data_IF_669065575245
#
_entry.id   IF_669065575245
#
_cell.length_a   1.000
_cell.length_b   1.000
_cell.length_c   1.000
_cell.angle_alpha   90.00
_cell.angle_beta   90.00
_cell.angle_gamma   90.00
#
_symmetry.space_group_name_H-M   'P 1'
#
loop_
_entity.id
_entity.type
_entity.pdbx_description
1 polymer ?
#
# COMPACT_ATOMS: atom_id res chain seq x y z
N UNK A 1 1.43 21.24 13.15
CA UNK A 1 0.04 21.64 12.84
C UNK A 1 -0.13 21.01 14.55
N UNK A 2 -1.35 21.55 14.26
CA UNK A 2 -2.10 20.99 15.92
C UNK A 2 -2.76 19.87 15.52
N UNK A 3 -2.88 18.90 16.56
CA UNK A 3 -3.22 17.71 17.03
C UNK A 3 -4.73 17.44 15.95
N UNK A 4 -5.36 18.66 16.24
CA UNK A 4 -6.70 18.55 15.48
C UNK A 4 -6.68 18.20 13.81
N UNK A 5 -5.64 19.23 13.50
CA UNK A 5 -5.41 19.14 11.80
C UNK A 5 -4.62 18.35 11.59
N UNK A 6 -3.70 17.41 12.24
CA UNK A 6 -3.20 16.10 12.16
C UNK A 6 -4.42 14.99 11.88
N UNK A 7 -5.22 15.10 13.12
CA UNK A 7 -5.87 14.03 12.51
C UNK A 7 -6.81 14.46 11.60
N UNK A 8 -7.36 15.02 11.57
CA UNK A 8 -8.14 15.79 10.25
C UNK A 8 -7.42 15.15 8.72
N UNK A 9 -6.10 15.05 9.02
CA UNK A 9 -5.43 15.08 7.61
C UNK A 9 -5.17 13.46 7.35
N UNK A 10 -5.19 12.58 8.74
CA UNK A 10 -5.48 10.85 8.87
C UNK A 10 -6.89 10.42 8.56
N UNK A 11 -7.95 11.31 8.69
CA UNK A 11 -8.92 10.74 8.23
C UNK A 11 -9.47 11.38 7.23
N UNK A 12 -8.71 12.06 6.59
CA UNK A 12 -9.04 12.20 5.03
C UNK A 12 -8.16 11.27 3.97
N UNK A 13 -7.24 11.10 4.80
CA UNK A 13 -6.38 9.76 4.14
C UNK A 13 -6.89 8.08 4.20
N UNK A 14 -7.78 8.18 5.30
CA UNK A 14 -8.84 6.80 5.62
C UNK A 14 -10.12 7.32 4.10
N UNK A 15 -10.69 8.31 4.60
CA UNK A 15 -11.75 7.99 3.42
C UNK A 15 -11.31 7.92 1.87
N UNK A 16 -9.69 8.45 1.58
CA UNK A 16 -9.18 8.44 0.07
C UNK A 16 -9.17 6.88 0.52
N UNK A 17 -8.41 6.36 1.16
CA UNK A 17 -8.29 4.32 0.86
C UNK A 17 -9.59 4.05 0.79
N UNK A 18 -10.52 4.42 1.85
CA UNK A 18 -11.71 3.51 1.34
C UNK A 18 -12.47 3.96 -0.26
N UNK A 19 -12.71 5.17 -0.39
CA UNK A 19 -12.75 5.70 -2.03
C UNK A 19 -11.33 4.72 -3.07
N UNK A 20 -11.05 4.71 -2.61
CA UNK A 20 -9.79 4.26 -3.50
C UNK A 20 -10.10 2.99 -3.57
N UNK A 21 -10.30 2.01 -2.32
CA UNK A 21 -10.67 0.59 -2.32
C UNK A 21 -11.79 0.24 -3.69
N UNK A 22 -12.70 0.95 -3.77
CA UNK A 22 -13.95 0.89 -4.29
C UNK A 22 -13.74 1.19 -5.75
N UNK A 23 -12.91 2.35 -6.14
CA UNK A 23 -12.63 3.03 -7.47
C UNK A 23 -11.58 1.62 -8.19
N UNK A 24 -10.58 1.11 -7.41
CA UNK A 24 -9.54 0.33 -7.50
C UNK A 24 -10.21 -1.15 -8.17
N UNK A 25 -11.46 -1.74 -7.25
CA UNK A 25 -12.66 -2.72 -7.26
C UNK A 25 -12.99 -2.63 -8.31
N UNK A 26 -14.00 -1.79 -9.01
CA UNK A 26 -14.35 -1.43 -10.00
C UNK A 26 -13.82 -1.17 -11.12
N UNK A 27 -12.55 -0.66 -11.58
CA UNK A 27 -11.62 -0.67 -12.59
C UNK A 27 -11.26 -1.68 -13.01
N UNK A 28 -10.34 -2.85 -11.55
CA UNK A 28 -10.70 -3.71 -11.97
C UNK A 28 -11.24 -4.89 -12.85
N UNK A 29 -12.45 -5.12 -12.22
CA UNK A 29 -13.39 -5.92 -12.09
C UNK A 29 -13.72 -5.09 -13.88
N UNK A 30 -13.42 -4.30 -14.23
CA UNK A 30 -13.79 -3.54 -15.73
C UNK A 30 -12.44 -4.12 -16.60
N UNK A 31 -11.40 -4.05 -16.09
CA UNK A 31 -10.47 -4.53 -16.96
C UNK A 31 -9.63 -6.28 -16.67
N UNK A 32 -10.67 -6.50 -15.82
CA UNK A 32 -10.75 -8.44 -15.87
C UNK A 32 -11.75 -8.97 -16.77
N UNK A 33 -12.69 -7.99 -17.27
CA UNK A 33 -13.12 -8.75 -18.37
C UNK A 33 -12.59 -8.73 -19.80
N UNK A 34 -11.51 -7.70 -19.59
CA UNK A 34 -11.17 -7.84 -21.05
C UNK A 34 -9.67 -9.03 -21.12
N UNK A 35 -8.89 -8.74 -19.81
CA UNK A 35 -7.93 -9.03 -19.89
C UNK A 35 -7.69 -10.13 -18.49
N UNK A 36 -8.61 -11.13 -18.68
CA UNK A 36 -9.13 -12.32 -17.35
C UNK A 36 -8.20 -12.62 -16.17
N UNK A 37 -6.32 -12.82 -17.13
CA UNK A 37 -5.64 -13.09 -16.49
C UNK A 37 -4.62 -12.40 -15.84
N UNK A 38 -4.72 -11.17 -16.80
CA UNK A 38 -3.32 -10.16 -15.83
C UNK A 38 -4.04 -8.82 -15.99
N UNK A 39 -5.54 -8.23 -16.33
CA UNK A 39 -5.50 -7.16 -15.70
C UNK A 39 -5.76 -6.45 -13.99
N UNK A 40 -6.09 -7.74 -13.65
CA UNK A 40 -6.19 -7.57 -12.07
C UNK A 40 -5.11 -7.11 -11.59
N UNK A 41 -3.76 -7.71 -11.90
CA UNK A 41 -2.15 -8.00 -11.85
C UNK A 41 -1.97 -5.84 -12.02
N UNK A 42 -1.98 -5.92 -13.29
CA UNK A 42 -1.70 -4.74 -13.86
C UNK A 42 -2.18 -3.75 -12.69
N UNK A 43 -3.63 -3.57 -12.47
CA UNK A 43 -4.10 -2.52 -11.83
C UNK A 43 -3.47 -2.64 -10.20
N UNK A 44 -3.02 -3.71 -9.47
CA UNK A 44 -2.31 -3.98 -8.49
C UNK A 44 -1.00 -3.11 -8.48
N UNK A 45 0.08 -3.39 -9.66
CA UNK A 45 1.29 -3.13 -9.74
C UNK A 45 1.29 -1.46 -10.11
N UNK A 46 0.03 -0.68 -11.18
CA UNK A 46 0.30 0.29 -11.26
C UNK A 46 -0.24 1.61 -9.89
N UNK A 47 -1.06 0.52 -9.14
CA UNK A 47 -1.32 1.12 -7.56
C UNK A 47 0.39 0.63 -6.35
N UNK A 48 0.84 -0.01 -6.86
CA UNK A 48 2.45 -0.10 -5.76
C UNK A 48 3.21 1.13 -6.61
N UNK A 49 3.46 1.14 -7.47
CA UNK A 49 4.11 2.17 -8.04
C UNK A 49 3.79 3.00 -8.18
N UNK A 50 2.40 4.04 -7.81
CA UNK A 50 2.03 4.91 -7.62
C UNK A 50 2.67 5.77 -6.49
N UNK A 51 2.67 4.48 -5.04
CA UNK A 51 3.00 4.70 -3.87
C UNK A 51 4.68 5.60 -3.80
N UNK A 52 5.25 5.09 -5.02
CA UNK A 52 6.45 5.89 -4.45
C UNK A 52 6.83 7.37 -4.92
N UNK A 53 6.37 8.06 -6.14
CA UNK A 53 5.95 9.23 -6.46
C UNK A 53 5.34 9.98 -5.34
N UNK A 54 4.11 9.64 -4.66
CA UNK A 54 3.40 10.05 -3.81
C UNK A 54 4.72 10.24 -2.18
N UNK A 55 5.06 9.01 -1.92
CA UNK A 55 5.70 9.02 -0.84
C UNK A 55 6.96 10.14 -1.20
N UNK A 56 7.38 10.02 -2.38
CA UNK A 56 8.22 11.57 -2.62
C UNK A 56 7.79 12.90 -2.56
N UNK A 57 6.73 12.91 -3.15
CA UNK A 57 5.86 14.42 -3.12
C UNK A 57 5.43 14.70 -1.14
N UNK A 58 5.08 13.62 -0.58
CA UNK A 58 4.90 13.84 0.36
C UNK A 58 5.99 14.17 1.44
N UNK A 59 6.94 13.75 1.24
CA UNK A 59 8.51 13.96 2.43
C UNK A 59 9.17 14.74 1.79
N UNK A 60 9.64 14.82 0.45
CA UNK A 60 10.19 15.94 -0.11
C UNK A 60 10.23 16.88 -0.69
N UNK A 61 8.75 16.57 -1.79
CA UNK A 61 8.29 17.59 -2.62
C UNK A 61 7.07 18.93 -1.68
N UNK A 62 6.57 18.63 -0.18
CA UNK A 62 5.70 19.63 0.11
C UNK A 62 6.96 20.09 1.19
N UNK A 63 7.46 21.65 1.55
CA UNK A 63 7.88 22.17 2.41
C UNK A 63 6.86 21.70 3.65
N UNK A 64 7.94 21.63 4.80
CA UNK A 64 7.68 21.14 6.18
C UNK A 64 7.03 22.34 6.66
N UNK A 65 6.20 22.87 6.65
CA UNK A 65 5.67 24.69 7.09
C UNK A 65 4.39 24.29 7.33
N UNK A 66 3.88 24.94 8.66
CA UNK A 66 2.49 25.17 9.05
C UNK A 66 1.24 25.24 7.99
N UNK A 67 1.85 25.97 6.97
CA UNK A 67 0.99 26.92 5.54
C UNK A 67 0.27 25.96 4.69
N UNK A 68 1.65 24.53 4.33
CA UNK A 68 1.14 23.88 3.23
C UNK A 68 -0.03 22.93 3.56
N UNK A 69 -0.94 22.46 4.63
CA UNK A 69 -2.27 21.79 5.03
C UNK A 69 -2.61 21.74 3.83
N UNK A 70 -3.02 22.39 3.33
CA UNK A 70 -3.92 22.13 1.93
C UNK A 70 -3.31 20.79 1.10
N UNK A 71 -2.34 21.41 0.73
CA UNK A 71 -1.03 20.09 -0.34
C UNK A 71 -0.89 18.78 0.44
N UNK A 72 -0.73 18.74 2.32
CA UNK A 72 -0.38 17.85 2.85
C UNK A 72 -2.02 17.00 2.62
N UNK A 73 -3.23 17.76 2.86
CA UNK A 73 -4.35 16.97 2.56
C UNK A 73 -5.03 16.40 1.02
N UNK A 74 -4.69 16.84 -0.07
CA UNK A 74 -4.37 16.96 -1.45
C UNK A 74 -3.87 15.76 -2.00
N UNK A 75 -2.74 15.63 -1.16
CA UNK A 75 -1.46 14.55 -1.76
C UNK A 75 -2.13 13.05 -0.89
N UNK A 76 -1.87 13.22 0.33
CA UNK A 76 -2.62 12.34 1.22
C UNK A 76 -4.09 11.66 0.86
N UNK A 77 -5.01 12.62 0.48
CA UNK A 77 -6.23 11.73 -0.19
C UNK A 77 -5.94 11.22 -1.62
N UNK A 78 -5.35 11.80 -2.62
CA UNK A 78 -4.91 11.31 -3.78
C UNK A 78 -3.84 9.82 -3.38
N UNK A 79 -2.72 9.92 -2.91
CA UNK A 79 -2.29 9.04 -2.18
C UNK A 79 -2.96 7.81 -1.57
N UNK A 80 -3.87 8.30 -0.80
CA UNK A 80 -5.36 7.03 -0.04
C UNK A 80 -5.83 6.76 -1.41
N UNK A 81 -6.31 7.25 -2.65
CA UNK A 81 -7.32 6.83 -3.44
C UNK A 81 -6.71 5.98 -4.45
N UNK A 82 -4.91 5.93 -4.25
CA UNK A 82 -4.02 4.96 -5.36
C UNK A 82 -3.85 3.85 -4.67
N UNK A 83 -3.13 4.16 -3.31
CA UNK A 83 -2.56 2.70 -2.99
C UNK A 83 -3.10 1.64 -2.38
N UNK A 84 -4.52 1.93 -2.02
CA UNK A 84 -5.26 1.51 -1.71
C UNK A 84 -5.90 -0.23 -2.59
N UNK A 85 -5.25 0.28 -3.79
CA UNK A 85 -6.19 -0.56 -4.79
C UNK A 85 -5.54 -2.71 -4.23
N UNK A 86 -4.28 -2.41 -4.12
CA UNK A 86 -3.45 -3.77 -4.20
C UNK A 86 -4.30 -4.89 -3.55
N UNK A 87 -4.89 -4.41 -2.26
CA UNK A 87 -6.23 -5.47 -1.85
C UNK A 87 -7.46 -5.94 -2.39
N UNK A 88 -7.78 -5.08 -2.53
CA UNK A 88 -9.22 -4.98 -3.13
C UNK A 88 -9.62 -5.03 -4.29
N UNK A 89 -8.34 -5.22 -5.44
CA UNK A 89 -8.41 -5.11 -7.05
C UNK A 89 -7.54 -6.67 -7.09
N UNK A 90 -6.73 -7.06 -6.48
CA UNK A 90 -5.51 -8.35 -6.79
C UNK A 90 -5.95 -9.50 -6.18
N UNK A 91 -5.47 -9.01 -4.62
CA UNK A 91 -5.02 -10.55 -3.81
C UNK A 91 -5.83 -10.84 -3.05
N UNK A 92 -7.32 -10.33 -3.02
CA UNK A 92 -8.67 -10.61 -2.05
C UNK A 92 -9.30 -11.20 -3.67
N UNK A 93 -9.47 -11.39 -4.89
CA UNK A 93 -9.97 -11.55 -6.14
C UNK A 93 -9.34 -12.98 -6.35
N UNK A 94 -8.08 -12.87 -6.36
CA UNK A 94 -7.13 -13.47 -6.48
C UNK A 94 -7.18 -15.24 -5.36
N UNK A 95 -7.44 -14.70 -4.16
CA UNK A 95 -7.64 -15.90 -3.22
C UNK A 95 -9.14 -16.51 -3.36
N UNK A 96 -9.81 -15.25 -3.92
CA UNK A 96 -11.45 -15.83 -4.28
C UNK A 96 -11.60 -16.77 -5.00
N UNK A 97 -10.73 -16.34 -6.53
CA UNK A 97 -10.67 -17.56 -7.81
C UNK A 97 -9.89 -19.08 -8.08
N UNK A 98 -9.05 -19.05 -6.83
CA UNK A 98 -7.88 -19.79 -6.66
C UNK A 98 -8.04 -20.49 -5.56
N UNK A 99 -8.29 -20.35 -4.64
CA UNK A 99 -8.85 -21.16 -3.05
C UNK A 99 -10.01 -21.80 -3.10
N UNK A 100 -10.24 -23.11 -2.96
CA UNK A 100 -11.49 -23.99 -2.62
C UNK A 100 -12.70 -22.71 -1.76
N UNK A 101 -13.75 -23.08 -1.51
CA UNK A 101 -14.34 -22.53 -0.46
C UNK A 101 -13.94 -22.55 1.29
N UNK A 102 -13.84 -23.72 1.54
CA UNK A 102 -13.71 -24.53 2.36
C UNK A 102 -12.51 -23.71 3.46
N UNK A 103 -11.39 -22.96 2.13
CA UNK A 103 -10.16 -22.43 2.85
C UNK A 103 -10.16 -20.98 2.63
N UNK A 104 -11.09 -20.51 2.10
CA UNK A 104 -11.16 -18.56 1.54
C UNK A 104 -11.09 -17.94 3.07
N UNK A 105 -11.48 -18.20 4.73
CA UNK A 105 -11.54 -17.61 5.69
C UNK A 105 -10.05 -17.82 6.19
N UNK A 106 -9.54 -19.09 6.26
CA UNK A 106 -7.80 -19.32 6.14
C UNK A 106 -6.58 -18.35 5.72
N UNK A 107 -6.90 -18.41 4.24
CA UNK A 107 -5.86 -17.98 3.70
C UNK A 107 -6.41 -16.14 3.72
N UNK A 108 -7.35 -16.20 4.23
CA UNK A 108 -7.25 -14.20 4.31
C UNK A 108 -7.21 -13.88 5.90
N UNK A 109 -6.92 -14.63 6.54
CA UNK A 109 -6.82 -14.44 7.83
C UNK A 109 -5.35 -14.53 7.74
N UNK A 110 -4.70 -15.53 7.37
CA UNK A 110 -3.10 -16.22 7.18
C UNK A 110 -2.54 -14.76 6.35
N UNK A 111 -3.06 -14.15 5.31
CA UNK A 111 -2.33 -13.01 4.71
C UNK A 111 -2.71 -11.82 5.92
N UNK A 112 -3.46 -11.67 6.09
CA UNK A 112 -3.97 -10.60 6.91
C UNK A 112 -2.96 -10.30 8.39
N UNK A 113 -2.28 -11.79 8.87
CA UNK A 113 -1.73 -11.96 9.96
C UNK A 113 0.01 -11.97 9.30
N UNK A 114 -0.13 -12.35 8.14
CA UNK A 114 1.23 -11.97 7.38
C UNK A 114 1.65 -10.35 7.50
N UNK A 115 0.72 -9.74 6.74
CA UNK A 115 0.95 -8.31 6.85
C UNK A 115 1.15 -7.40 7.99
N UNK A 116 -0.12 -8.15 9.23
CA UNK A 116 0.33 -7.26 10.35
C UNK A 116 1.51 -7.26 10.62
N UNK A 117 2.32 -8.46 10.79
CA UNK A 117 3.40 -9.10 11.13
C UNK A 117 4.62 -7.75 10.39
N UNK A 118 4.80 -8.12 9.39
CA UNK A 118 5.54 -7.20 8.83
C UNK A 118 5.46 -6.13 8.66
N UNK A 119 4.31 -5.26 9.11
CA UNK A 119 3.83 -3.85 9.59
C UNK A 119 4.29 -3.35 10.89
N UNK A 120 4.39 -4.35 11.54
CA UNK A 120 5.26 -4.22 13.08
C UNK A 120 6.10 -3.76 13.00
N UNK A 121 7.11 -4.46 12.25
CA UNK A 121 8.52 -4.22 12.50
C UNK A 121 9.10 -2.77 11.35
N UNK A 122 7.84 -1.44 10.54
CA UNK A 122 8.03 -0.50 10.40
C UNK A 122 8.66 0.38 11.18
N UNK A 123 7.88 0.33 12.17
CA UNK A 123 8.25 1.57 12.94
C UNK A 123 9.61 1.68 13.55
N UNK A 124 10.20 0.23 14.35
CA UNK A 124 11.84 0.40 14.56
C UNK A 124 12.28 0.45 13.63
N UNK A 125 12.45 -0.23 12.18
CA UNK A 125 13.05 0.09 11.56
C UNK A 125 13.04 1.49 11.06
N UNK A 126 12.34 2.11 11.19
CA UNK A 126 12.43 3.71 10.31
C UNK A 126 13.27 4.25 11.78
N UNK A 127 12.61 4.43 12.90
CA UNK A 127 13.63 5.08 13.99
C UNK A 127 14.87 4.53 13.92
N UNK A 128 15.20 3.06 13.62
CA UNK A 128 16.85 3.04 13.72
C UNK A 128 17.50 3.68 12.57
N UNK A 129 16.86 3.53 11.33
CA UNK A 129 17.04 4.05 10.06
C UNK A 129 17.19 5.91 10.01
N UNK A 130 16.76 6.36 10.57
CA UNK A 130 17.01 7.65 11.05
C UNK A 130 17.63 8.41 11.87
N UNK A 131 17.37 7.73 12.57
CA UNK A 131 19.05 7.84 14.05
C UNK A 131 20.53 7.27 13.46
N UNK A 132 20.41 6.36 12.84
CA UNK A 132 22.34 6.10 12.86
C UNK A 132 21.93 6.20 10.92
N UNK A 133 21.57 6.43 9.92
CA UNK A 133 21.46 6.99 9.11
C UNK A 133 21.63 8.25 8.34
N UNK A 134 20.63 8.92 9.11
CA UNK A 134 20.45 10.27 8.67
C UNK A 134 20.74 11.16 10.09
N UNK A 135 21.59 10.66 11.06
CA UNK A 135 21.74 11.38 12.01
C UNK A 135 20.83 12.15 13.01
N UNK A 136 19.18 11.42 12.93
CA UNK A 136 18.29 12.22 13.93
C UNK A 136 19.01 12.32 15.26
N UNK A 137 18.72 12.91 15.94
CA UNK A 137 18.65 13.06 17.65
C UNK A 137 17.81 13.13 18.24
N UNK A 138 16.80 12.61 19.42
CA UNK A 138 15.40 12.77 20.06
C UNK A 138 15.76 13.57 20.82
N UNK A 139 17.11 14.24 21.41
CA UNK A 139 17.24 14.54 22.77
C UNK A 139 17.17 15.91 22.29
N UNK A 140 17.51 16.73 20.71
CA UNK A 140 18.05 17.81 20.06
C UNK A 140 16.57 18.42 19.85
N UNK A 141 15.26 17.62 19.68
CA UNK A 141 13.56 18.27 19.56
C UNK A 141 13.23 19.13 20.09
N UNK A 142 13.17 20.50 20.25
CA UNK A 142 12.81 21.41 20.25
C UNK A 142 11.22 21.53 19.92
N UNK A 143 10.51 20.67 20.70
CA UNK A 143 8.81 20.84 20.69
C UNK A 143 8.25 22.10 20.58
N UNK A 144 8.78 23.26 20.99
CA UNK A 144 8.13 24.91 21.16
C UNK A 144 8.57 25.57 19.53
N UNK A 145 9.70 25.09 18.78
CA UNK A 145 9.68 25.99 17.80
C UNK A 145 9.98 25.14 16.72
N UNK A 146 9.72 23.83 16.52
CA UNK A 146 10.02 22.68 15.66
C UNK A 146 11.49 22.43 15.19
N UNK A 147 12.32 21.58 14.89
CA UNK A 147 13.76 21.65 14.18
C UNK A 147 13.27 20.79 12.73
N UNK A 148 13.73 21.78 12.07
CA UNK A 148 13.25 21.95 10.25
C UNK A 148 14.57 20.17 10.16
N UNK A 149 15.76 20.63 11.07
CA UNK A 149 16.97 19.60 10.75
C UNK A 149 16.58 18.16 10.53
N UNK A 150 15.90 18.07 12.24
CA UNK A 150 14.96 16.34 12.36
C UNK A 150 14.02 15.70 12.04
N UNK A 151 13.37 16.69 11.50
CA UNK A 151 12.34 17.10 10.65
C UNK A 151 12.94 16.03 9.11
N UNK A 152 13.75 16.66 8.42
CA UNK A 152 14.23 16.16 7.11
C UNK A 152 15.20 15.17 7.32
N UNK A 153 15.74 14.64 8.28
CA UNK A 153 16.78 13.23 8.39
C UNK A 153 15.17 12.28 9.57
N UNK A 154 13.90 12.59 9.60
CA UNK A 154 12.97 11.42 9.60
C UNK A 154 12.68 11.40 8.21
N UNK A 155 12.09 12.65 7.51
CA UNK A 155 11.47 11.61 6.66
C UNK A 155 11.92 11.65 5.13
N UNK A 156 13.49 11.32 5.48
CA UNK A 156 14.55 10.43 4.43
C UNK A 156 14.34 9.37 4.88
N UNK A 157 14.48 8.80 5.66
CA UNK A 157 14.66 7.48 6.92
C UNK A 157 12.90 7.11 6.42
N UNK A 158 11.85 7.92 6.23
CA UNK A 158 10.57 7.33 6.05
C UNK A 158 10.46 6.90 4.59
N UNK A 159 10.87 7.76 3.92
CA UNK A 159 11.15 7.48 2.29
C UNK A 159 11.86 6.49 1.74
N UNK A 160 12.86 6.16 2.54
CA UNK A 160 13.20 4.90 2.05
C UNK A 160 12.78 3.58 2.59
N UNK A 161 12.38 3.67 3.82
CA UNK A 161 11.38 2.45 4.07
C UNK A 161 9.95 2.77 3.82
N UNK A 162 9.44 3.72 3.30
CA UNK A 162 8.07 3.52 1.72
C UNK A 162 8.37 3.17 0.59
N UNK A 163 9.71 3.75 0.02
CA UNK A 163 9.85 3.72 -1.28
C UNK A 163 10.39 1.69 -1.39
N UNK A 164 11.34 0.83 -0.83
CA UNK A 164 11.75 -0.04 -1.08
C UNK A 164 10.57 -1.05 -0.34
N UNK A 165 9.44 -1.03 0.08
CA UNK A 165 8.46 -1.91 0.43
C UNK A 165 7.43 -1.80 -0.69
N UNK A 166 7.55 -0.80 -1.13
CA UNK A 166 6.71 -0.11 -2.40
C UNK A 166 7.04 -0.99 -4.09
N UNK A 167 8.63 -0.73 -4.10
CA UNK A 167 8.95 -1.50 -5.22
C UNK A 167 9.26 -2.89 -4.78
N UNK A 168 9.35 -3.51 -3.93
CA UNK A 168 9.40 -4.73 -4.03
C UNK A 168 8.16 -5.51 -3.87
N UNK A 169 6.95 -4.80 -3.34
CA UNK A 169 5.61 -5.08 -3.92
C UNK A 169 5.17 -5.29 -5.19
N UNK A 170 5.65 -4.59 -6.18
CA UNK A 170 5.10 -4.38 -7.39
C UNK A 170 6.46 -5.31 -8.07
N UNK A 171 7.06 -6.07 -7.69
CA UNK A 171 8.18 -6.64 -8.15
C UNK A 171 7.48 -8.16 -7.99
N UNK A 172 7.03 -8.21 -6.59
CA UNK A 172 6.68 -9.99 -5.98
C UNK A 172 5.25 -9.84 -7.11
N UNK A 173 4.51 -9.04 -7.43
CA UNK A 173 3.52 -8.73 -8.53
C UNK A 173 4.06 -9.39 -10.07
N UNK A 174 4.95 -9.53 -10.23
CA UNK A 174 5.39 -9.28 -12.12
C UNK A 174 5.32 -11.17 -11.58
N UNK A 175 6.05 -12.16 -10.80
CA UNK A 175 5.58 -13.89 -11.36
C UNK A 175 4.52 -13.69 -11.31
N UNK A 176 3.30 -12.81 -10.71
CA UNK A 176 2.10 -13.57 -10.70
C UNK A 176 1.56 -13.36 -12.11
N UNK A 177 1.61 -12.64 -13.32
CA UNK A 177 1.16 -13.08 -14.56
C UNK A 177 1.39 -14.37 -15.05
N UNK A 178 2.78 -15.34 -14.25
CA UNK A 178 2.52 -16.81 -14.92
C UNK A 178 2.00 -17.53 -13.82
N UNK A 179 2.11 -17.29 -12.95
CA UNK A 179 1.51 -17.99 -11.54
C UNK A 179 0.21 -18.16 -11.92
N UNK A 180 -0.67 -17.09 -11.39
CA UNK A 180 -2.10 -17.01 -11.96
C UNK A 180 -2.49 -17.58 -12.44
N UNK A 181 -1.95 -17.74 -14.35
CA UNK A 181 -2.80 -18.18 -15.20
C UNK A 181 -3.13 -19.48 -14.98
N UNK A 182 -1.52 -19.78 -14.21
CA UNK A 182 -1.89 -22.11 -14.06
C UNK A 182 -2.64 -22.19 -13.43
N UNK A 183 -2.49 -21.59 -11.81
CA UNK A 183 -3.18 -21.63 -10.89
C UNK A 183 -4.74 -21.85 -11.07
N UNK A 184 -5.18 -20.78 -11.55
CA UNK A 184 -6.62 -20.90 -12.23
C UNK A 184 -6.95 -21.91 -13.20
N UNK A 185 -5.89 -22.23 -14.28
CA UNK A 185 -6.51 -23.91 -15.45
C UNK A 185 -6.44 -25.00 -14.17
N UNK A 186 -5.34 -24.70 -13.58
CA UNK A 186 -5.48 -26.32 -12.86
C UNK A 186 -6.95 -26.07 -12.03
N UNK A 187 -7.39 -24.92 -11.11
CA UNK A 187 -8.89 -25.04 -10.36
C UNK A 187 -9.76 -24.89 -11.46
N UNK A 188 -9.68 -24.94 -12.83
CA UNK A 188 -11.07 -24.92 -13.55
C UNK A 188 -11.08 -26.66 -14.57
N UNK A 189 -9.78 -27.02 -14.03
CA UNK A 189 -9.66 -28.60 -14.77
C UNK A 189 -10.48 -29.60 -13.47
N UNK A 190 -9.74 -29.56 -12.16
CA UNK A 190 -10.64 -29.79 -11.03
C UNK A 190 -12.06 -29.46 -10.84
N UNK A 191 -12.60 -28.40 -11.56
CA UNK A 191 -13.95 -28.06 -11.12
C UNK A 191 -14.58 -29.47 -12.26
N UNK A 192 -14.23 -29.23 -13.35
CA UNK A 192 -14.95 -29.80 -14.24
C UNK A 192 -14.93 -31.68 -14.21
N UNK A 193 -13.61 -31.90 -13.54
CA UNK A 193 -13.81 -33.23 -12.90
C UNK A 193 -14.30 -33.42 -12.09
N UNK A 194 -15.11 -32.74 -10.88
CA UNK A 194 -15.60 -32.61 -10.09
C UNK A 194 -16.97 -32.80 -10.30
N UNK A 195 -17.34 -32.43 -11.79
CA UNK A 195 -18.56 -31.99 -12.26
C UNK A 195 -18.97 -33.39 -13.12
N UNK A 196 -18.16 -33.90 -13.20
CA UNK A 196 -18.26 -35.30 -13.99
C UNK A 196 -17.82 -36.74 -13.43
N UNK A 197 -17.77 -36.43 -12.16
CA UNK A 197 -18.18 -37.56 -11.12
C UNK A 197 -19.20 -37.74 -10.36
#
# INVERSE_FOLDING_TARGET
FGHKSSAALLSLFAIGCALGSLLGGYLADRVSRVYPNTGRIMCAQFSALMGVPFSFLLLIGIPQTETSWFSFAVTLFLMGLTISWSGTCANNPIFAEVVPVKHRTMIYAFDRAFEGSFSAFAAPIVGVLSEKLYGYDPKSVKLDSGSAKEAYALSRGLLCMMAFPWALCALFYTPLYVTFRRDRQNVNMAAKEQELT
#
